data_IF_663311967413
#
_entry.id   IF_663311967413
#
_cell.length_a   1.000
_cell.length_b   1.000
_cell.length_c   1.000
_cell.angle_alpha   90.00
_cell.angle_beta   90.00
_cell.angle_gamma   90.00
#
_symmetry.space_group_name_H-M   'P 1'
#
loop_
_entity.id
_entity.type
_entity.pdbx_description
1 polymer ?
#
# COMPACT_ATOMS: atom_id res chain seq x y z
N UNK A 1 -10.11 -4.39 -40.89
CA UNK A 1 -9.69 -5.40 -40.02
C UNK A 1 -11.42 -4.69 -39.52
N UNK A 2 -11.65 -5.58 -39.07
CA UNK A 2 -13.26 -5.84 -37.90
C UNK A 2 -12.75 -5.28 -36.25
N UNK A 3 -12.76 -4.34 -36.01
CA UNK A 3 -12.78 -3.34 -34.58
C UNK A 3 -12.94 -4.82 -33.76
N UNK A 4 -12.44 -5.38 -32.63
CA UNK A 4 -12.39 -6.35 -31.80
C UNK A 4 -13.08 -5.32 -30.61
N UNK A 5 -13.50 -4.02 -30.37
CA UNK A 5 -13.39 -3.03 -29.36
C UNK A 5 -14.72 -2.84 -29.33
N UNK A 6 -15.27 -2.99 -28.19
CA UNK A 6 -17.11 -2.66 -27.96
C UNK A 6 -17.24 -1.16 -27.86
N UNK A 7 -18.07 -0.44 -28.52
CA UNK A 7 -18.92 0.81 -28.39
C UNK A 7 -18.76 1.48 -27.15
N UNK A 8 -18.93 0.99 -25.73
CA UNK A 8 -18.34 1.32 -24.36
C UNK A 8 -18.30 0.24 -23.70
N UNK A 9 -17.84 0.42 -22.40
CA UNK A 9 -17.67 -0.30 -21.20
C UNK A 9 -18.36 -0.10 -20.10
N UNK A 10 -18.87 -1.50 -19.41
CA UNK A 10 -19.62 -1.30 -18.32
C UNK A 10 -18.81 -1.36 -17.24
N UNK A 11 -18.62 -0.26 -16.54
CA UNK A 11 -18.16 -0.27 -15.43
C UNK A 11 -19.01 -0.08 -13.95
N UNK A 12 -18.57 -0.17 -12.53
CA UNK A 12 -18.79 -0.07 -11.67
C UNK A 12 -18.53 1.17 -10.64
N UNK A 13 -18.81 2.59 -10.75
CA UNK A 13 -18.34 3.38 -10.27
C UNK A 13 -18.68 3.99 -8.82
N UNK A 14 -18.36 4.52 -7.84
CA UNK A 14 -18.56 4.83 -6.53
C UNK A 14 -19.35 6.15 -6.55
N UNK A 15 -20.64 6.01 -5.94
CA UNK A 15 -21.20 7.47 -6.07
C UNK A 15 -20.24 8.69 -4.87
N UNK A 16 -20.32 9.88 -6.05
CA UNK A 16 -19.44 11.10 -4.91
C UNK A 16 -20.43 11.37 -3.67
N UNK A 17 -19.99 11.39 -2.26
CA UNK A 17 -20.06 11.69 -1.34
C UNK A 17 -20.32 13.40 -1.45
N UNK A 18 -19.34 14.43 -2.03
CA UNK A 18 -19.64 15.62 -2.12
C UNK A 18 -19.20 15.94 -3.74
N UNK A 19 -20.23 16.76 -4.20
CA UNK A 19 -20.28 17.21 -5.62
C UNK A 19 -18.89 18.50 -5.66
N UNK A 20 -18.61 19.62 -4.85
CA UNK A 20 -18.01 20.65 -4.65
C UNK A 20 -16.45 20.08 -4.29
N UNK A 21 -16.06 19.35 -3.81
CA UNK A 21 -15.02 19.11 -3.95
C UNK A 21 -13.92 18.80 -5.06
N UNK A 22 -13.14 19.31 -5.22
CA UNK A 22 -11.93 19.20 -6.41
C UNK A 22 -11.29 17.49 -6.05
N UNK A 23 -11.43 16.54 -6.89
CA UNK A 23 -11.00 15.55 -6.81
C UNK A 23 -10.18 14.90 -7.73
N UNK A 24 -8.25 14.90 -7.55
CA UNK A 24 -7.17 14.91 -8.40
C UNK A 24 -7.40 13.70 -9.02
N UNK A 25 -8.33 12.81 -9.22
CA UNK A 25 -8.06 11.75 -10.28
C UNK A 25 -9.08 10.70 -9.77
N UNK A 26 -9.02 9.36 -10.60
CA UNK A 26 -9.71 8.26 -10.44
C UNK A 26 -8.99 7.11 -9.85
N UNK A 27 -9.23 6.23 -9.03
CA UNK A 27 -8.77 4.94 -8.43
C UNK A 27 -9.54 4.25 -9.97
N UNK A 28 -8.13 3.23 -10.51
CA UNK A 28 -8.91 2.15 -11.61
C UNK A 28 -8.62 0.84 -11.00
N UNK A 29 -9.63 -0.01 -10.81
CA UNK A 29 -9.31 -1.08 -10.36
C UNK A 29 -10.01 -1.87 -11.39
N UNK A 30 -8.58 -3.20 -11.54
CA UNK A 30 -9.33 -4.14 -12.65
C UNK A 30 -9.36 -5.75 -11.75
N UNK A 31 -10.58 -5.99 -12.08
CA UNK A 31 -10.61 -6.97 -10.80
C UNK A 31 -12.29 -8.02 -11.27
N UNK A 32 -12.50 -8.55 -10.58
CA UNK A 32 -13.73 -9.96 -11.31
C UNK A 32 -14.31 -8.90 -10.98
N UNK A 33 -15.67 -9.06 -11.82
CA UNK A 33 -16.91 -8.32 -11.48
C UNK A 33 -17.58 -8.49 -10.46
N UNK A 34 -17.40 -9.95 -9.60
CA UNK A 34 -18.29 -10.48 -8.73
C UNK A 34 -17.40 -9.77 -7.42
N UNK A 35 -16.79 -8.91 -7.81
CA UNK A 35 -15.97 -8.22 -6.50
C UNK A 35 -15.69 -6.16 -6.65
N UNK A 36 -16.70 -6.19 -7.59
CA UNK A 36 -16.95 -4.58 -7.88
C UNK A 36 -17.54 -4.03 -6.02
N UNK A 37 -17.38 -2.91 -6.12
CA UNK A 37 -17.71 -2.13 -4.93
C UNK A 37 -17.28 -2.70 -3.56
N UNK A 38 -16.23 -3.89 -3.46
CA UNK A 38 -15.72 -4.28 -2.65
C UNK A 38 -13.83 -3.79 -2.46
N UNK A 39 -13.75 -3.85 -1.14
CA UNK A 39 -12.19 -3.60 -1.12
C UNK A 39 -11.70 -5.09 -0.97
N UNK A 40 -9.99 -4.75 -1.00
CA UNK A 40 -9.31 -6.18 -0.88
C UNK A 40 -9.47 -7.60 0.26
N UNK A 41 -9.94 -6.98 1.15
CA UNK A 41 -11.28 -7.57 2.67
C UNK A 41 -12.10 -7.98 2.25
N UNK A 42 -13.21 -7.84 0.99
CA UNK A 42 -13.90 -8.07 0.92
C UNK A 42 -15.43 -7.16 1.44
N UNK A 43 -14.85 -6.33 2.22
CA UNK A 43 -15.71 -5.22 2.67
C UNK A 43 -16.57 -4.15 1.72
N UNK A 44 -17.63 -3.77 1.35
CA UNK A 44 -18.34 -2.99 0.72
C UNK A 44 -17.87 -2.10 1.09
N UNK A 45 -17.51 -0.90 -0.16
CA UNK A 45 -16.87 0.54 -0.05
C UNK A 45 -18.47 1.00 -0.29
N UNK A 46 -17.87 2.31 -0.93
CA UNK A 46 -19.34 3.31 -0.52
C UNK A 46 -20.30 2.94 -1.67
N UNK A 47 -21.55 3.32 -1.37
CA UNK A 47 -22.67 3.16 -2.74
C UNK A 47 -21.42 3.09 -4.27
N UNK A 48 -22.66 2.50 -4.53
CA UNK A 48 -22.11 2.88 -6.22
C UNK A 48 -23.01 2.08 -7.31
N UNK A 49 -22.53 2.40 -8.50
CA UNK A 49 -23.48 2.30 -9.25
C UNK A 49 -23.12 1.36 -10.67
N UNK A 50 -23.60 0.80 -11.46
CA UNK A 50 -22.69 0.21 -12.91
C UNK A 50 -23.33 1.25 -13.89
N UNK A 51 -22.34 1.41 -14.45
CA UNK A 51 -22.18 2.87 -15.48
C UNK A 51 -21.64 2.38 -17.01
N UNK A 52 -22.60 2.58 -17.54
CA UNK A 52 -21.98 2.04 -19.32
C UNK A 52 -21.46 3.50 -20.12
N UNK A 53 -19.96 3.28 -20.29
CA UNK A 53 -19.23 4.59 -20.43
C UNK A 53 -18.38 4.51 -21.46
N UNK A 54 -19.20 5.55 -23.01
CA UNK A 54 -17.80 5.43 -23.69
C UNK A 54 -16.51 6.03 -24.02
N UNK A 55 -15.72 5.31 -24.85
CA UNK A 55 -14.62 4.91 -24.17
C UNK A 55 -13.85 6.59 -24.23
N UNK A 56 -14.20 7.92 -25.42
CA UNK A 56 -13.92 8.99 -25.20
C UNK A 56 -14.10 9.38 -23.79
N UNK A 57 -14.87 9.03 -23.07
CA UNK A 57 -15.22 9.50 -21.69
C UNK A 57 -14.39 8.79 -21.05
N UNK A 58 -14.46 7.57 -21.10
CA UNK A 58 -13.40 6.69 -20.06
C UNK A 58 -11.98 7.31 -20.06
N UNK A 59 -11.39 7.74 -21.08
CA UNK A 59 -10.15 8.62 -21.62
C UNK A 59 -10.30 9.55 -20.88
N UNK A 60 -11.30 10.49 -20.31
CA UNK A 60 -10.37 11.39 -19.45
C UNK A 60 -10.58 11.07 -18.13
N UNK A 61 -11.06 9.89 -17.58
CA UNK A 61 -11.14 10.08 -16.09
C UNK A 61 -9.50 9.84 -15.60
N UNK A 62 -8.39 9.41 -16.35
CA UNK A 62 -7.25 9.75 -16.47
C UNK A 62 -6.53 9.25 -14.72
N UNK A 63 -6.49 7.75 -14.60
CA UNK A 63 -6.39 7.46 -13.41
C UNK A 63 -4.97 7.97 -12.75
N UNK A 64 -5.15 8.26 -11.24
CA UNK A 64 -3.75 8.36 -10.20
C UNK A 64 -3.59 7.45 -10.01
N UNK A 65 -4.18 6.13 -9.53
CA UNK A 65 -3.67 5.07 -8.76
C UNK A 65 -4.37 4.01 -9.77
N UNK A 66 -3.76 2.77 -10.09
CA UNK A 66 -4.01 1.77 -10.70
C UNK A 66 -4.02 0.49 -9.97
N UNK A 67 -4.92 -0.38 -9.30
CA UNK A 67 -4.87 -1.47 -9.20
C UNK A 67 -5.78 -2.59 -9.65
N UNK A 68 -4.52 -3.65 -9.63
CA UNK A 68 -5.07 -5.24 -10.46
C UNK A 68 -5.19 -6.12 -9.40
N UNK A 69 -5.98 -6.50 -9.24
CA UNK A 69 -6.87 -7.09 -7.88
C UNK A 69 -7.68 -8.37 -8.38
N UNK A 70 -7.68 -9.54 -7.43
CA UNK A 70 -7.73 -10.98 -7.48
C UNK A 70 -7.61 -11.63 -8.61
N UNK A 71 -7.28 -12.81 -8.73
CA UNK A 71 -7.41 -13.91 -9.98
C UNK A 71 -8.90 -13.40 -10.83
N UNK A 72 -8.32 -13.97 -12.31
CA UNK A 72 -9.41 -14.08 -12.96
C UNK A 72 -10.04 -12.50 -13.24
N UNK A 73 -9.36 -11.88 -13.16
CA UNK A 73 -9.35 -10.08 -13.36
C UNK A 73 -9.46 -10.00 -14.85
N UNK A 74 -9.52 -9.13 -15.40
CA UNK A 74 -9.76 -8.72 -17.01
C UNK A 74 -8.48 -8.10 -17.46
N UNK A 75 -7.45 -8.45 -17.22
CA UNK A 75 -6.48 -7.12 -16.91
C UNK A 75 -5.89 -6.92 -18.48
N UNK A 76 -5.32 -8.56 -18.84
CA UNK A 76 -4.77 -9.18 -20.19
C UNK A 76 -5.66 -8.54 -21.03
N UNK A 77 -6.99 -8.76 -21.01
CA UNK A 77 -7.92 -8.70 -21.94
C UNK A 77 -8.08 -6.93 -22.31
N UNK A 78 -7.83 -6.05 -21.34
CA UNK A 78 -7.58 -4.83 -21.29
C UNK A 78 -6.75 -4.06 -22.08
N UNK A 79 -5.21 -4.97 -22.02
CA UNK A 79 -3.87 -4.32 -22.42
C UNK A 79 -3.89 -5.03 -23.61
N UNK A 80 -4.89 -6.01 -24.25
CA UNK A 80 -5.00 -6.35 -25.55
C UNK A 80 -5.83 -5.64 -26.47
N UNK A 81 -7.01 -5.25 -25.96
CA UNK A 81 -8.04 -3.82 -26.26
C UNK A 81 -7.20 -2.55 -26.72
N UNK A 82 -6.68 -2.68 -26.08
CA UNK A 82 -6.12 -1.27 -25.84
C UNK A 82 -4.82 -1.10 -26.84
N UNK A 83 -3.95 -2.03 -27.34
CA UNK A 83 -2.88 -2.47 -28.14
C UNK A 83 -3.26 -2.37 -29.55
N UNK A 84 -4.46 -3.04 -29.80
CA UNK A 84 -4.83 -3.46 -30.64
C UNK A 84 -6.08 -2.27 -31.31
N UNK A 85 -6.92 -1.31 -30.81
CA UNK A 85 -7.68 -0.50 -31.02
C UNK A 85 -7.13 0.84 -30.59
N UNK A 86 -6.16 1.25 -30.32
CA UNK A 86 -5.39 2.84 -30.13
C UNK A 86 -3.93 3.14 -30.10
N UNK A 87 -3.53 4.46 -30.87
CA UNK A 87 -2.18 4.55 -30.81
C UNK A 87 -1.43 4.71 -29.54
N UNK A 88 -0.31 4.79 -29.28
CA UNK A 88 0.35 4.55 -28.02
C UNK A 88 0.10 5.92 -27.25
N UNK A 89 0.15 7.32 -27.84
CA UNK A 89 0.27 8.44 -27.61
C UNK A 89 -1.46 8.68 -26.73
N UNK A 90 -2.25 7.76 -26.78
CA UNK A 90 -3.50 8.09 -26.50
C UNK A 90 -3.52 7.04 -24.91
N UNK A 91 -3.08 5.89 -25.22
CA UNK A 91 -3.06 5.27 -24.09
C UNK A 91 -1.84 5.76 -22.95
N UNK A 92 -0.68 6.36 -23.53
CA UNK A 92 0.04 6.75 -22.72
C UNK A 92 -1.11 8.74 -21.91
N UNK A 93 -1.53 9.51 -22.64
CA UNK A 93 -2.26 10.07 -22.31
C UNK A 93 -3.25 9.34 -21.27
N UNK A 94 -3.78 8.50 -21.20
CA UNK A 94 -4.72 8.17 -20.15
C UNK A 94 -4.37 7.36 -18.59
N UNK A 95 -2.90 7.01 -19.42
CA UNK A 95 -2.42 7.04 -17.68
C UNK A 95 -0.98 8.16 -17.35
N UNK A 96 -1.17 9.09 -17.75
CA UNK A 96 -0.15 10.08 -17.83
C UNK A 96 -0.07 10.62 -16.24
N UNK A 97 -1.08 10.64 -15.64
CA UNK A 97 -1.44 10.59 -14.07
C UNK A 97 -1.38 10.07 -12.97
N UNK A 98 -0.97 8.46 -13.39
CA UNK A 98 -0.86 7.55 -12.61
C UNK A 98 0.69 7.84 -11.91
N UNK A 99 0.08 7.48 -9.96
CA UNK A 99 1.44 8.39 -9.60
C UNK A 99 1.51 6.88 -8.84
N UNK A 100 0.57 5.89 -8.45
CA UNK A 100 0.65 4.41 -7.70
C UNK A 100 0.38 3.10 -8.70
N UNK A 101 0.84 2.15 -8.50
CA UNK A 101 0.19 0.80 -8.95
C UNK A 101 0.14 -0.16 -8.09
N UNK A 102 -1.13 -1.03 -7.58
CA UNK A 102 -0.82 -2.21 -6.93
C UNK A 102 -0.93 -3.24 -7.68
N UNK A 103 -0.74 -4.49 -7.42
CA UNK A 103 -1.06 -5.85 -7.36
C UNK A 103 -1.53 -7.16 -6.23
N UNK A 104 -2.76 -7.38 -6.46
CA UNK A 104 -3.05 -8.04 -5.14
C UNK A 104 -3.93 -9.41 -5.39
N UNK A 105 -3.19 -10.47 -5.08
CA UNK A 105 -3.89 -12.15 -5.75
C UNK A 105 -4.01 -12.23 -7.04
N UNK A 106 -3.51 -11.70 -7.91
CA UNK A 106 -3.92 -11.15 -9.38
C UNK A 106 -2.94 -12.40 -10.12
N UNK A 107 -3.50 -12.76 -11.13
CA UNK A 107 -3.22 -13.67 -12.19
C UNK A 107 -2.20 -12.92 -13.49
N UNK A 108 -2.18 -12.14 -13.46
CA UNK A 108 -1.58 -11.35 -14.87
C UNK A 108 -0.38 -11.66 -14.62
N UNK A 109 0.10 -12.27 -15.86
CA UNK A 109 1.44 -11.89 -16.70
C UNK A 109 2.51 -11.15 -16.64
N UNK A 110 3.81 -11.57 -16.46
CA UNK A 110 4.79 -10.31 -16.43
C UNK A 110 4.86 -9.87 -17.60
N UNK A 111 4.83 -10.11 -18.72
CA UNK A 111 4.54 -10.12 -20.19
C UNK A 111 3.43 -8.77 -19.97
N UNK A 112 2.23 -8.54 -19.89
CA UNK A 112 1.01 -7.85 -19.70
C UNK A 112 1.66 -6.59 -18.66
N UNK A 113 2.26 -7.29 -17.51
CA UNK A 113 2.45 -6.01 -16.66
C UNK A 113 3.73 -5.07 -17.30
N UNK A 114 4.32 -5.78 -18.05
CA UNK A 114 5.23 -4.69 -18.50
C UNK A 114 5.03 -4.22 -19.70
N UNK A 115 3.86 -4.56 -20.40
CA UNK A 115 3.59 -3.60 -21.35
C UNK A 115 2.71 -2.50 -20.88
N UNK A 116 1.96 -2.68 -19.72
CA UNK A 116 1.34 -1.35 -19.11
C UNK A 116 2.07 -0.56 -18.93
N UNK A 117 2.89 -1.45 -17.92
CA UNK A 117 4.46 -0.11 -17.28
C UNK A 117 5.29 0.38 -18.24
N UNK A 118 5.46 0.12 -19.57
CA UNK A 118 5.90 0.86 -20.95
C UNK A 118 5.07 1.73 -21.26
N UNK A 119 3.73 2.17 -21.28
CA UNK A 119 2.37 3.53 -21.04
C UNK A 119 3.03 4.11 -20.07
N UNK A 120 3.44 3.81 -18.52
CA UNK A 120 3.98 4.78 -17.72
C UNK A 120 4.80 5.83 -18.17
N UNK A 121 5.22 7.00 -18.18
CA UNK A 121 6.25 7.90 -18.01
C UNK A 121 6.91 8.13 -16.61
N UNK A 122 6.10 8.07 -15.85
CA UNK A 122 6.24 7.84 -13.94
C UNK A 122 5.30 7.09 -13.17
N UNK A 123 6.19 6.57 -11.94
CA UNK A 123 5.22 5.61 -11.04
C UNK A 123 6.45 6.26 -9.76
N UNK A 124 5.57 6.94 -8.94
CA UNK A 124 6.24 7.08 -7.45
C UNK A 124 5.82 6.10 -6.55
N UNK A 125 5.07 5.16 -6.58
CA UNK A 125 5.16 4.36 -6.08
C UNK A 125 4.59 2.75 -6.18
N UNK A 126 4.94 1.46 -6.21
CA UNK A 126 3.97 0.22 -6.24
C UNK A 126 4.13 -0.62 -5.23
N UNK A 127 2.99 -1.18 -4.90
CA UNK A 127 3.02 -2.12 -4.37
C UNK A 127 2.53 -3.81 -5.04
N UNK A 128 3.00 -4.62 -4.56
CA UNK A 128 2.15 -6.15 -4.73
C UNK A 128 2.54 -7.09 -3.58
N UNK A 129 1.07 -7.94 -3.49
CA UNK A 129 1.61 -9.35 -2.68
C UNK A 129 0.13 -10.24 -3.49
N UNK A 130 1.17 -11.37 -2.77
CA UNK A 130 0.22 -12.79 -3.32
C UNK A 130 0.64 -12.57 -5.29
N UNK A 131 1.36 -12.26 -5.67
CA UNK A 131 1.63 -12.40 -7.11
C UNK A 131 2.69 -13.89 -7.16
N UNK A 132 2.27 -13.83 -8.34
CA UNK A 132 2.76 -15.41 -9.13
C UNK A 132 4.54 -15.31 -9.69
N UNK A 133 4.89 -14.12 -9.89
CA UNK A 133 6.24 -14.16 -10.66
C UNK A 133 7.33 -14.26 -10.26
N UNK A 134 8.03 -15.51 -10.95
CA UNK A 134 9.67 -15.65 -10.47
C UNK A 134 10.43 -15.05 -10.72
N UNK A 135 11.34 -15.12 -9.90
CA UNK A 135 13.09 -14.15 -9.52
C UNK A 135 13.22 -13.86 -11.12
N UNK A 136 13.28 -13.97 -12.34
CA UNK A 136 14.07 -13.80 -13.42
C UNK A 136 12.91 -12.89 -14.10
N UNK A 137 11.61 -12.84 -13.49
CA UNK A 137 10.39 -11.58 -14.08
C UNK A 137 10.55 -10.71 -13.22
N UNK A 138 10.48 -10.65 -11.93
CA UNK A 138 11.25 -10.20 -11.33
C UNK A 138 11.91 -8.88 -11.58
N UNK A 139 13.41 -9.40 -11.75
CA UNK A 139 14.00 -8.68 -12.40
C UNK A 139 13.90 -7.95 -13.31
N UNK A 140 13.03 -8.11 -14.50
CA UNK A 140 12.59 -7.08 -15.50
C UNK A 140 11.60 -6.60 -15.60
N UNK A 141 10.89 -6.72 -13.94
CA UNK A 141 9.16 -5.62 -13.65
C UNK A 141 10.37 -4.59 -13.17
N UNK A 142 11.36 -5.26 -11.68
CA UNK A 142 12.01 -4.08 -11.26
C UNK A 142 13.07 -3.23 -12.33
N UNK A 143 13.81 -3.64 -13.14
CA UNK A 143 14.60 -2.68 -14.20
C UNK A 143 13.44 -2.13 -14.48
N UNK A 144 12.25 -2.42 -15.35
CA UNK A 144 11.74 -1.29 -15.72
C UNK A 144 10.44 -0.32 -14.71
N UNK A 145 10.59 -0.35 -13.37
CA UNK A 145 9.97 0.56 -12.74
C UNK A 145 11.13 1.39 -12.43
N UNK A 146 12.57 1.03 -12.26
CA UNK A 146 13.34 1.46 -12.01
C UNK A 146 13.80 2.77 -12.88
N UNK A 147 13.50 2.62 -13.88
CA UNK A 147 13.27 3.58 -15.75
C UNK A 147 11.53 4.41 -15.10
N UNK A 148 11.02 4.31 -14.36
CA UNK A 148 9.83 5.34 -14.09
C UNK A 148 10.16 6.26 -12.52
N UNK A 149 11.43 6.35 -12.27
CA UNK A 149 11.98 6.49 -11.16
C UNK A 149 11.29 6.29 -9.68
N UNK A 150 11.00 4.85 -9.50
CA UNK A 150 10.33 4.75 -8.29
C UNK A 150 10.75 4.98 -7.11
N UNK A 151 10.16 5.85 -5.81
CA UNK A 151 10.26 6.12 -4.75
C UNK A 151 9.72 5.29 -3.62
N UNK A 152 8.23 5.06 -3.67
CA UNK A 152 8.31 3.73 -2.74
C UNK A 152 7.95 2.03 -3.11
N UNK A 153 8.47 1.39 -2.52
CA UNK A 153 7.74 0.49 -2.71
C UNK A 153 7.38 -0.54 -1.64
N UNK A 154 6.07 -1.66 -1.59
CA UNK A 154 5.69 -2.21 -1.06
C UNK A 154 5.92 -3.79 -1.06
N UNK A 155 7.01 -4.63 -0.15
CA UNK A 155 7.52 -5.71 -0.65
C UNK A 155 6.53 -6.80 0.73
N UNK A 156 6.05 -7.50 -0.50
CA UNK A 156 5.01 -8.84 0.45
C UNK A 156 5.59 -10.48 -0.24
N UNK A 157 6.96 -10.13 -1.17
CA UNK A 157 7.68 -11.61 -1.21
C UNK A 157 9.46 -11.24 -0.99
N UNK A 158 10.26 -12.13 -0.91
CA UNK A 158 11.34 -12.47 -0.85
C UNK A 158 11.98 -11.82 -1.71
N UNK A 159 12.17 -10.77 -2.28
CA UNK A 159 13.02 -10.27 -3.26
C UNK A 159 13.61 -8.90 -3.06
N UNK A 160 14.29 -8.69 -1.83
CA UNK A 160 15.17 -7.90 -1.13
C UNK A 160 16.45 -7.61 -2.29
N UNK A 161 17.08 -8.85 -2.27
CA UNK A 161 18.08 -8.59 -3.57
C UNK A 161 18.07 -8.11 -4.36
N UNK A 162 17.02 -8.33 -5.18
CA UNK A 162 16.37 -8.05 -6.43
C UNK A 162 16.10 -6.64 -6.39
N UNK A 163 15.66 -6.36 -5.63
CA UNK A 163 15.31 -4.68 -4.98
C UNK A 163 16.33 -3.67 -5.08
N UNK A 164 17.34 -4.29 -4.52
CA UNK A 164 18.62 -3.71 -3.67
C UNK A 164 19.51 -3.48 -5.30
N UNK A 165 19.18 -4.31 -5.92
CA UNK A 165 20.49 -4.33 -7.10
C UNK A 165 19.36 -3.45 -8.04
N UNK A 166 18.10 -3.24 -8.12
CA UNK A 166 17.78 -2.09 -9.11
C UNK A 166 17.09 -1.19 -8.95
N UNK A 167 16.74 -1.29 -7.54
CA UNK A 167 15.68 0.40 -7.45
C UNK A 167 16.63 1.02 -6.04
N UNK A 168 16.46 2.48 -6.42
CA UNK A 168 17.44 3.36 -5.19
C UNK A 168 15.66 4.18 -4.60
N UNK A 169 14.85 3.23 -4.04
CA UNK A 169 13.97 3.94 -3.12
C UNK A 169 14.38 4.74 -1.65
N UNK A 170 13.29 5.26 -1.53
CA UNK A 170 13.07 6.02 0.11
C UNK A 170 12.18 5.89 1.00
N UNK A 171 11.47 4.91 0.01
CA UNK A 171 10.22 4.42 1.56
C UNK A 171 9.73 2.97 0.78
N UNK A 172 10.16 2.44 2.01
CA UNK A 172 10.10 0.59 2.06
C UNK A 172 8.94 0.15 2.83
N UNK A 173 7.86 -0.95 2.52
CA UNK A 173 6.95 -1.08 3.46
C UNK A 173 6.97 -2.15 2.87
N UNK A 174 6.99 -3.12 4.39
CA UNK A 174 7.13 -4.55 4.66
C UNK A 174 5.87 -5.06 5.11
N UNK A 175 5.12 -5.59 4.38
CA UNK A 175 4.06 -5.90 4.18
C UNK A 175 2.86 -7.15 3.03
N UNK A 176 1.97 -8.22 3.83
CA UNK A 176 1.80 -8.70 2.79
C UNK A 176 2.29 -10.32 2.60
N UNK A 177 1.50 -11.32 2.49
CA UNK A 177 1.63 -12.81 2.39
C UNK A 177 2.13 -13.20 0.86
N UNK A 178 3.59 -14.03 1.20
CA UNK A 178 4.32 -14.19 2.09
C UNK A 178 5.39 -13.88 2.90
N UNK A 179 5.18 -12.39 2.45
CA UNK A 179 5.91 -11.73 3.33
C UNK A 179 7.65 -12.18 3.45
N UNK A 180 8.29 -10.86 3.94
CA UNK A 180 10.05 -10.72 4.03
C UNK A 180 10.53 -11.55 4.93
N UNK A 181 11.51 -12.26 4.79
CA UNK A 181 12.37 -12.80 5.71
C UNK A 181 13.42 -12.09 6.17
N UNK A 182 13.66 -12.04 7.34
CA UNK A 182 14.03 -11.66 8.37
C UNK A 182 15.75 -11.61 8.36
N UNK A 183 16.07 -13.20 8.15
CA UNK A 183 17.11 -13.98 7.56
C UNK A 183 18.15 -12.88 6.70
N UNK A 184 17.49 -12.61 4.99
CA UNK A 184 18.04 -12.38 4.07
C UNK A 184 18.79 -10.48 5.01
N UNK A 185 17.91 -9.81 5.54
CA UNK A 185 18.68 -8.91 6.52
C UNK A 185 20.08 -8.60 6.90
N UNK A 186 20.25 -10.29 7.55
CA UNK A 186 21.68 -10.89 7.97
C UNK A 186 22.52 -11.15 7.09
N UNK A 187 22.14 -11.20 5.53
CA UNK A 187 23.30 -11.46 4.44
C UNK A 187 23.97 -10.29 4.21
N UNK A 188 24.07 -8.92 4.71
CA UNK A 188 24.22 -7.77 4.64
C UNK A 188 23.78 -6.59 3.65
N UNK A 189 22.14 -7.26 3.55
CA UNK A 189 21.68 -6.02 2.87
C UNK A 189 21.34 -4.63 3.14
N UNK A 190 22.29 -4.03 2.69
CA UNK A 190 21.78 -1.94 2.90
C UNK A 190 20.86 -1.10 1.59
N UNK A 191 20.12 -0.67 2.29
CA UNK A 191 19.10 0.31 1.71
C UNK A 191 19.63 1.54 1.91
N UNK A 192 20.48 2.14 1.43
CA UNK A 192 21.22 3.73 2.08
C UNK A 192 20.35 4.38 1.43
N UNK A 193 19.51 4.42 0.38
CA UNK A 193 18.33 5.70 0.29
C UNK A 193 17.41 5.84 0.65
N UNK A 194 17.24 4.46 1.71
CA UNK A 194 15.80 4.25 2.47
C UNK A 194 16.05 5.57 3.73
N UNK A 195 14.64 6.51 3.52
CA UNK A 195 14.08 7.17 4.60
C UNK A 195 12.85 7.30 5.84
N UNK A 196 11.79 6.24 5.14
CA UNK A 196 10.62 5.99 5.63
C UNK A 196 10.90 4.26 6.02
N UNK A 197 10.61 3.58 6.63
CA UNK A 197 10.15 1.75 6.54
C UNK A 197 9.14 2.15 7.58
N UNK A 198 8.46 1.00 6.77
CA UNK A 198 7.25 0.31 7.29
C UNK A 198 7.12 -0.92 7.50
N UNK A 199 7.14 -1.56 9.02
CA UNK A 199 7.50 -2.79 9.00
C UNK A 199 5.61 -3.39 9.85
N UNK A 200 5.35 -3.86 8.70
CA UNK A 200 3.86 -4.16 9.42
C UNK A 200 3.79 -6.06 9.21
N UNK A 201 4.30 -6.34 8.24
CA UNK A 201 4.55 -7.83 8.25
C UNK A 201 5.71 -8.06 7.94
N UNK A 202 5.90 -9.31 8.38
CA UNK A 202 6.81 -10.64 8.01
C UNK A 202 6.30 -11.56 7.98
N UNK A 203 7.92 -12.45 6.94
CA UNK A 203 7.76 -13.88 7.14
C UNK A 203 8.04 -14.46 8.29
N UNK A 204 6.92 -14.80 9.14
CA UNK A 204 7.49 -15.32 10.59
C UNK A 204 7.96 -16.79 10.03
N UNK A 205 9.07 -17.26 10.36
CA UNK A 205 9.76 -18.18 10.49
C UNK A 205 9.99 -18.60 11.69
N UNK A 206 10.19 -17.47 13.10
CA UNK A 206 10.66 -17.75 14.10
C UNK A 206 9.54 -17.06 15.13
N UNK A 207 9.69 -17.18 16.55
CA UNK A 207 9.07 -16.44 17.44
C UNK A 207 10.13 -14.99 17.60
N UNK A 208 11.35 -14.99 16.98
CA UNK A 208 12.21 -13.68 17.51
C UNK A 208 12.15 -13.12 16.11
N UNK A 209 11.66 -13.38 15.22
CA UNK A 209 12.17 -12.09 13.81
C UNK A 209 11.99 -10.93 13.82
N UNK A 210 10.94 -10.32 15.01
CA UNK A 210 11.22 -8.62 15.40
C UNK A 210 11.93 -8.44 15.92
N UNK A 211 12.96 -8.97 17.10
CA UNK A 211 14.08 -8.60 17.59
C UNK A 211 15.61 -9.03 16.82
N UNK A 212 15.31 -9.84 15.94
CA UNK A 212 15.86 -9.97 15.15
C UNK A 212 16.48 -8.91 13.95
N UNK A 213 15.24 -8.48 13.29
CA UNK A 213 15.23 -7.79 12.36
C UNK A 213 15.84 -6.53 13.28
N UNK A 214 15.16 -5.98 14.33
CA UNK A 214 15.55 -4.89 14.91
C UNK A 214 17.04 -4.81 15.37
N UNK A 215 17.87 -5.67 15.74
CA UNK A 215 19.24 -6.20 15.51
C UNK A 215 20.01 -5.40 14.44
N UNK A 216 20.01 -5.99 13.27
CA UNK A 216 20.05 -5.45 12.16
C UNK A 216 19.73 -4.28 11.31
N UNK A 217 18.59 -3.39 11.91
CA UNK A 217 17.92 -2.56 11.08
C UNK A 217 18.32 -1.23 10.79
N UNK A 218 19.68 -0.69 11.94
CA UNK A 218 20.20 0.00 11.65
C UNK A 218 21.82 -0.11 10.90
N UNK A 219 22.10 -1.37 10.54
CA UNK A 219 22.61 -1.32 9.40
C UNK A 219 22.38 -1.06 7.94
N UNK A 220 20.80 -2.43 7.85
CA UNK A 220 20.15 -2.53 7.03
C UNK A 220 19.33 -0.91 6.27
N UNK A 221 19.51 0.08 6.97
CA UNK A 221 18.74 0.90 6.82
C UNK A 221 19.55 2.48 7.26
N UNK A 222 20.94 2.37 7.04
CA UNK A 222 21.71 3.60 7.76
C UNK A 222 21.11 4.90 8.19
N UNK A 223 20.49 4.90 6.97
CA UNK A 223 19.49 6.88 6.80
C UNK A 223 18.52 7.26 7.21
N UNK A 224 17.66 5.88 7.53
CA UNK A 224 16.29 5.91 8.29
C UNK A 224 16.01 6.99 9.54
N UNK A 225 15.05 7.90 8.62
CA UNK A 225 14.15 8.86 9.39
C UNK A 225 13.20 8.52 10.33
N UNK A 226 12.13 7.63 9.24
CA UNK A 226 10.76 7.54 10.28
C UNK A 226 10.81 6.30 10.47
N UNK A 227 10.79 5.42 11.21
CA UNK A 227 10.07 3.94 11.14
C UNK A 227 9.08 4.07 11.92
N UNK A 228 7.67 3.17 11.17
CA UNK A 228 6.28 2.44 11.61
C UNK A 228 6.91 1.15 11.91
N UNK A 229 6.27 1.14 13.14
CA UNK A 229 6.04 -0.39 13.71
C UNK A 229 5.28 -0.54 13.88
N UNK A 230 4.14 -1.84 13.23
CA UNK A 230 3.06 -2.29 13.65
C UNK A 230 3.51 -3.44 14.44
N UNK A 231 2.55 -3.63 16.21
CA UNK A 231 2.88 -4.73 17.03
C UNK A 231 2.59 -5.63 16.65
N UNK A 232 1.99 -6.23 15.40
CA UNK A 232 1.44 -7.39 15.28
C UNK A 232 3.18 -8.05 14.43
N UNK A 233 3.66 -7.64 14.48
CA UNK A 233 5.14 -8.22 13.89
C UNK A 233 5.45 -8.61 14.76
N UNK A 234 5.70 -8.39 16.33
CA UNK A 234 5.70 -8.78 17.63
C UNK A 234 5.05 -10.03 18.44
N UNK A 235 3.78 -9.37 18.22
CA UNK A 235 2.70 -10.53 19.14
C UNK A 235 1.30 -9.35 18.23
N UNK A 236 0.22 -10.27 17.92
CA UNK A 236 -0.91 -10.05 17.85
C UNK A 236 -1.68 -9.32 19.34
N UNK A 237 -1.43 -9.85 20.09
CA UNK A 237 -2.13 -9.32 21.47
C UNK A 237 -0.95 -8.91 22.55
N UNK A 238 -0.86 -7.64 22.35
CA UNK A 238 -0.14 -6.82 22.82
C UNK A 238 -0.25 -6.96 24.83
N UNK A 239 0.77 -7.31 24.90
CA UNK A 239 1.08 -7.74 26.42
C UNK A 239 2.69 -6.51 27.26
N UNK A 240 2.15 -6.15 28.02
CA UNK A 240 3.55 -5.27 28.82
C UNK A 240 4.44 -6.11 29.39
N UNK A 241 5.01 -7.45 28.75
CA UNK A 241 5.57 -8.42 29.97
C UNK A 241 7.08 -7.83 29.46
N UNK A 242 8.00 -8.87 29.46
CA UNK A 242 9.46 -9.10 29.85
C UNK A 242 10.46 -8.74 28.46
N UNK A 243 9.34 -9.78 27.23
CA UNK A 243 9.78 -9.37 25.86
C UNK A 243 9.08 -8.80 25.24
N UNK A 244 8.06 -7.94 25.64
CA UNK A 244 7.94 -5.86 25.37
C UNK A 244 8.86 -5.35 25.50
N UNK A 245 9.23 -5.38 26.93
CA UNK A 245 10.76 -4.47 27.43
C UNK A 245 11.64 -4.52 26.67
N UNK A 246 11.94 -5.85 26.80
CA UNK A 246 13.32 -6.41 25.39
C UNK A 246 13.06 -5.44 24.07
N UNK A 247 11.66 -5.62 22.87
CA UNK A 247 11.90 -4.85 21.82
C UNK A 247 11.46 -3.62 22.10
N UNK A 248 10.94 -2.85 23.40
CA UNK A 248 10.93 -1.81 23.64
C UNK A 248 12.23 -0.83 24.02
N UNK A 249 13.53 -1.89 24.62
CA UNK A 249 14.65 -1.14 24.83
C UNK A 249 15.44 -1.97 22.96
N UNK A 250 15.11 -2.34 22.40
CA UNK A 250 16.08 -2.60 21.39
C UNK A 250 15.28 -1.35 19.94
N UNK A 251 13.89 -0.69 20.06
CA UNK A 251 13.35 0.15 19.34
C UNK A 251 13.56 1.70 19.50
N UNK A 252 14.76 1.52 21.11
CA UNK A 252 15.09 2.70 22.12
C UNK A 252 16.45 3.02 21.02
N UNK A 253 17.08 1.82 21.01
CA UNK A 253 18.54 1.49 20.50
C UNK A 253 18.71 1.56 19.02
N UNK A 254 17.62 1.61 18.09
CA UNK A 254 17.35 1.91 16.94
C UNK A 254 17.13 3.49 16.84
N UNK A 255 16.57 4.11 17.80
CA UNK A 255 16.16 5.37 17.63
C UNK A 255 17.25 6.59 17.62
N UNK A 256 17.97 5.74 18.65
CA UNK A 256 19.10 6.77 19.19
C UNK A 256 20.15 6.42 18.26
N UNK A 257 20.79 5.19 17.71
CA UNK A 257 21.87 5.02 16.75
C UNK A 257 21.58 5.86 15.41
N UNK A 258 20.00 5.91 14.77
CA UNK A 258 20.10 6.48 13.56
C UNK A 258 19.30 8.19 13.93
N UNK A 259 19.12 8.15 14.99
CA UNK A 259 18.73 9.51 15.07
C UNK A 259 17.47 9.61 14.44
N UNK A 260 16.40 9.07 15.00
CA UNK A 260 15.05 9.48 13.93
C UNK A 260 14.61 10.19 14.25
N UNK A 261 13.78 11.22 13.11
CA UNK A 261 13.10 12.51 13.20
C UNK A 261 11.97 11.67 13.55
N UNK A 262 11.19 10.34 13.23
CA UNK A 262 10.01 9.89 13.90
C UNK A 262 9.98 8.54 13.89
N UNK A 263 9.00 8.24 15.04
CA UNK A 263 8.83 6.71 15.19
C UNK A 263 7.29 6.49 15.90
N UNK A 264 6.45 5.85 14.46
CA UNK A 264 4.72 5.40 15.02
C UNK A 264 5.26 3.90 15.29
N UNK A 265 4.15 3.95 16.57
CA UNK A 265 3.96 2.27 17.05
C UNK A 265 2.79 2.16 16.40
N UNK A 266 2.64 1.51 16.22
CA UNK A 266 0.34 0.70 16.13
C UNK A 266 0.33 -0.13 16.58
N UNK A 267 -0.79 -0.40 17.38
CA UNK A 267 -1.16 -1.63 17.60
C UNK A 267 -2.80 -2.17 18.02
N UNK A 268 -3.19 -2.96 17.30
CA UNK A 268 -4.29 -3.47 17.79
C UNK A 268 -4.70 -3.57 19.37
N UNK A 269 -5.58 -2.93 19.79
CA UNK A 269 -6.09 -2.93 21.35
C UNK A 269 -7.39 -2.97 21.47
N UNK A 270 -7.72 -4.03 21.44
CA UNK A 270 -9.77 -4.05 21.70
C UNK A 270 -10.00 -3.48 22.93
N UNK A 271 -9.50 -3.67 24.34
CA UNK A 271 -10.02 -4.02 25.62
C UNK A 271 -9.24 -3.01 26.65
N UNK A 272 -9.16 -3.03 27.70
CA UNK A 272 -8.61 -2.10 28.41
C UNK A 272 -7.54 -2.69 28.96
N UNK A 273 -7.26 -4.14 28.75
CA UNK A 273 -5.88 -4.52 29.55
C UNK A 273 -4.77 -4.25 28.54
N UNK A 274 -5.22 -4.60 27.31
CA UNK A 274 -3.98 -4.05 26.00
C UNK A 274 -4.28 -2.54 25.89
N UNK A 275 -5.08 -2.08 26.36
CA UNK A 275 -5.23 -0.16 26.23
C UNK A 275 -3.95 0.02 27.35
N UNK A 276 -3.81 -0.54 28.09
CA UNK A 276 -2.99 -0.01 29.58
C UNK A 276 -1.58 -0.48 29.16
N UNK A 277 -1.34 -1.80 28.53
CA UNK A 277 -0.52 -2.41 28.14
C UNK A 277 0.17 -1.00 27.43
N UNK A 278 -0.35 -0.58 26.07
CA UNK A 278 -0.43 0.39 25.10
C UNK A 278 0.66 1.72 26.26
N UNK A 279 -0.22 2.21 26.85
CA UNK A 279 0.15 3.25 27.61
C UNK A 279 1.28 2.63 28.78
N UNK A 280 1.68 1.99 28.92
CA UNK A 280 2.72 1.54 29.41
C UNK A 280 4.15 1.43 28.63
N UNK A 281 3.73 1.21 27.47
CA UNK A 281 4.55 1.80 26.37
C UNK A 281 4.83 2.73 25.83
N UNK A 282 4.09 3.67 25.67
CA UNK A 282 3.98 5.07 25.88
C UNK A 282 5.02 5.74 26.99
N UNK A 283 4.94 5.07 27.89
CA UNK A 283 5.17 5.97 29.10
C UNK A 283 7.16 5.25 28.92
N UNK A 284 6.74 4.27 28.63
CA UNK A 284 9.14 3.75 28.22
C UNK A 284 8.89 4.64 27.58
N UNK A 285 8.76 4.99 26.29
CA UNK A 285 9.05 5.56 25.19
C UNK A 285 9.67 7.42 25.40
N UNK A 286 8.52 7.41 26.37
CA UNK A 286 8.83 8.90 27.10
C UNK A 286 9.80 9.24 27.70
N UNK A 287 10.49 8.24 28.63
CA UNK A 287 11.93 8.36 29.09
C UNK A 287 12.84 8.64 27.99
N UNK A 288 12.84 8.44 26.78
CA UNK A 288 13.48 8.39 26.09
C UNK A 288 13.45 9.15 24.65
N UNK A 289 12.49 9.42 24.18
CA UNK A 289 11.91 10.20 23.21
C UNK A 289 11.29 11.58 23.71
N UNK A 290 11.41 12.69 22.80
CA UNK A 290 10.79 14.25 23.26
C UNK A 290 9.23 13.71 22.61
N UNK A 291 8.08 14.50 22.93
CA UNK A 291 6.92 14.29 22.19
C UNK A 291 6.08 13.48 21.88
N UNK A 292 6.20 12.30 22.75
CA UNK A 292 5.43 10.86 22.73
C UNK A 292 3.82 11.46 22.57
N UNK A 293 3.33 11.15 22.08
CA UNK A 293 1.80 11.66 21.77
C UNK A 293 1.16 9.88 21.93
N UNK A 294 0.00 9.58 22.42
CA UNK A 294 -0.54 8.10 22.61
C UNK A 294 -2.17 8.67 22.44
N UNK A 295 -2.41 8.09 20.57
CA UNK A 295 -4.08 7.87 20.37
C UNK A 295 -4.63 7.09 20.22
N UNK A 296 -5.72 6.84 20.43
CA UNK A 296 -6.94 5.46 20.30
C UNK A 296 -7.49 5.97 19.42
N UNK A 297 -7.90 5.08 18.33
CA UNK A 297 -8.88 5.10 16.81
C UNK A 297 -9.56 3.72 16.70
N UNK A 298 -11.02 4.02 16.43
CA UNK A 298 -11.74 3.00 15.36
C UNK A 298 -11.82 2.44 14.19
N UNK A 299 -11.31 1.57 13.67
CA UNK A 299 -10.89 1.19 12.67
C UNK A 299 -12.23 1.51 11.45
N UNK A 300 -11.76 1.87 10.32
CA UNK A 300 -13.74 2.04 9.22
C UNK A 300 -14.63 0.97 9.77
N UNK A 301 -15.78 1.05 9.59
CA UNK A 301 -17.25 0.01 9.95
C UNK A 301 -17.49 0.72 11.28
N UNK A 302 -16.51 0.49 12.76
CA UNK A 302 -16.95 1.12 13.58
C UNK A 302 -17.29 2.73 14.20
N UNK A 303 -17.87 2.99 14.95
CA UNK A 303 -17.87 3.94 16.18
C UNK A 303 -17.09 4.99 16.43
N UNK A 304 -17.00 6.21 16.37
CA UNK A 304 -16.11 6.73 17.31
C UNK A 304 -15.57 6.50 18.73
N UNK A 305 -16.69 5.84 18.90
CA UNK A 305 -16.49 5.56 20.66
C UNK A 305 -15.84 3.45 20.99
N UNK A 306 -15.89 3.15 19.89
CA UNK A 306 -15.03 1.65 19.56
C UNK A 306 -13.68 2.11 19.06
N UNK A 307 -13.02 2.54 19.81
CA UNK A 307 -11.51 2.26 19.31
C UNK A 307 -10.98 0.82 19.83
N UNK A 308 -10.47 0.47 18.84
CA UNK A 308 -10.11 -0.87 18.88
C UNK A 308 -8.33 -1.04 18.33
N UNK A 309 -7.82 0.51 18.23
CA UNK A 309 -6.53 0.24 17.43
C UNK A 309 -5.72 1.81 18.32
N UNK A 310 -4.26 1.56 18.80
CA UNK A 310 -3.80 2.50 19.44
C UNK A 310 -3.16 2.76 18.44
N UNK A 311 -2.45 4.27 18.29
CA UNK A 311 -1.38 4.76 17.86
C UNK A 311 -0.38 5.62 18.59
N UNK A 312 1.19 5.52 18.85
CA UNK A 312 2.01 6.26 19.46
C UNK A 312 2.79 6.98 18.44
N UNK A 313 2.95 8.18 18.28
CA UNK A 313 4.01 8.59 17.47
C UNK A 313 4.84 9.61 18.24
N UNK A 314 6.18 9.04 18.02
CA UNK A 314 6.80 10.14 18.68
C UNK A 314 8.37 10.90 17.71
N UNK A 315 8.92 11.62 18.32
CA UNK A 315 9.92 12.89 17.60
C UNK A 315 9.83 14.02 16.84
N UNK A 316 10.58 14.63 16.55
CA UNK A 316 10.92 16.31 16.38
C UNK A 316 10.43 16.51 15.43
N UNK A 317 10.47 15.43 14.24
CA UNK A 317 9.97 16.17 12.62
C UNK A 317 8.42 15.86 13.09
N UNK A 318 7.83 17.11 13.02
CA UNK A 318 6.60 18.09 13.21
C UNK A 318 5.46 17.19 12.26
N UNK A 319 6.12 17.72 10.98
CA UNK A 319 5.35 17.33 9.82
C UNK A 319 5.27 16.04 9.35
N UNK A 320 6.56 15.17 9.73
CA UNK A 320 5.82 13.55 9.52
C UNK A 320 5.25 13.21 10.71
N UNK A 321 5.29 13.53 11.90
CA UNK A 321 4.45 12.92 13.09
C UNK A 321 2.79 13.31 12.58
N UNK A 322 2.58 15.08 11.87
CA UNK A 322 1.33 15.51 11.40
C UNK A 322 0.72 14.23 10.56
N UNK A 323 1.35 14.20 9.40
CA UNK A 323 1.03 13.13 8.80
C UNK A 323 0.84 11.62 9.10
N UNK A 324 1.75 11.15 9.47
CA UNK A 324 1.32 9.72 10.54
C UNK A 324 0.14 10.19 11.63
N UNK A 325 -0.51 10.97 11.99
CA UNK A 325 -1.49 11.25 12.94
C UNK A 325 -2.95 11.17 11.64
N UNK A 326 -2.66 12.03 10.73
CA UNK A 326 -3.63 12.03 9.44
C UNK A 326 -3.80 10.48 9.04
N UNK A 327 -3.07 9.95 8.21
CA UNK A 327 -2.97 8.87 7.69
C UNK A 327 -3.54 7.44 8.59
N UNK A 328 -3.17 7.79 10.17
CA UNK A 328 -3.78 6.85 11.13
C UNK A 328 -5.15 6.59 11.59
N UNK A 329 -5.15 7.66 12.05
CA UNK A 329 -6.01 8.39 12.98
C UNK A 329 -7.68 9.29 12.39
N UNK A 330 -6.93 10.14 11.64
CA UNK A 330 -8.60 10.94 10.63
C UNK A 330 -8.82 9.95 9.17
N UNK A 331 -7.96 8.89 8.86
CA UNK A 331 -8.07 7.91 7.86
C UNK A 331 -8.61 6.80 8.19
N UNK A 332 -8.35 6.33 9.87
CA UNK A 332 -8.73 5.18 10.06
C UNK A 332 -8.53 4.40 9.90
N UNK A 333 -6.80 4.15 8.99
CA UNK A 333 -6.33 2.72 8.47
C UNK A 333 -5.44 2.49 9.41
N UNK A 334 -5.00 1.08 9.25
CA UNK A 334 -4.02 0.28 10.48
C UNK A 334 -3.05 -0.26 9.37
N UNK A 335 -2.83 0.22 8.18
CA UNK A 335 -1.82 -0.21 6.99
C UNK A 335 -1.89 0.60 5.86
N UNK A 336 -1.71 1.88 6.03
CA UNK A 336 -2.04 3.08 4.76
C UNK A 336 -1.34 2.13 3.75
N UNK A 337 -1.96 3.03 2.54
CA UNK A 337 -1.59 2.34 1.43
C UNK A 337 -0.42 3.16 0.95
N UNK A 338 0.68 2.68 -0.27
CA UNK A 338 1.82 3.27 -0.41
C UNK A 338 1.69 4.83 -1.19
N UNK A 339 0.71 4.55 -1.53
CA UNK A 339 -0.05 6.31 -1.89
C UNK A 339 0.02 7.53 -0.79
N UNK A 340 -0.24 7.32 0.26
CA UNK A 340 -0.18 7.91 1.32
C UNK A 340 0.69 7.99 2.23
N UNK A 341 1.49 6.59 2.53
CA UNK A 341 3.41 7.11 3.09
C UNK A 341 4.25 7.86 2.09
N UNK A 342 3.69 7.84 0.57
CA UNK A 342 5.00 8.96 0.45
C UNK A 342 4.89 10.24 0.66
N UNK A 343 3.78 10.51 1.30
CA UNK A 343 3.84 11.58 2.31
C UNK A 343 4.85 11.61 3.34
N UNK A 344 5.30 11.11 3.70
CA UNK A 344 6.41 10.78 4.31
C UNK A 344 8.03 11.36 3.78
N UNK A 345 8.06 11.49 2.41
CA UNK A 345 9.00 11.39 1.67
C UNK A 345 9.87 12.90 1.26
N UNK A 346 8.69 13.32 0.73
CA UNK A 346 8.49 14.62 0.05
C UNK A 346 7.54 15.66 0.69
N UNK A 347 7.37 16.78 0.42
CA UNK A 347 6.99 18.04 0.37
C UNK A 347 5.40 17.93 -0.33
N UNK A 348 6.01 17.90 -1.78
CA UNK A 348 4.97 18.31 -3.56
C UNK A 348 4.61 17.47 -4.19
N UNK A 349 4.18 15.80 -3.26
CA UNK A 349 3.66 14.98 -4.10
C UNK A 349 2.39 15.42 -4.52
N UNK A 350 1.69 15.73 -5.52
CA UNK A 350 0.49 15.88 -6.27
C UNK A 350 -0.67 14.83 -5.24
N UNK A 351 -1.68 15.31 -4.40
CA UNK A 351 -2.63 14.31 -3.85
C UNK A 351 -2.65 13.21 -4.52
N UNK A 352 -2.83 12.17 -4.66
CA UNK A 352 -3.57 10.61 -5.25
C UNK A 352 -5.29 10.58 -4.58
N UNK A 353 -4.99 10.95 -3.45
CA UNK A 353 -6.62 11.10 -2.57
C UNK A 353 -6.98 12.78 -2.14
N UNK A 354 -8.00 13.07 -2.32
CA UNK A 354 -9.50 12.06 -2.61
C UNK A 354 -9.55 11.69 -4.12
N UNK A 355 -9.64 10.35 -4.24
CA UNK A 355 -10.40 9.92 -5.39
C UNK A 355 -11.68 8.99 -5.53
N UNK A 356 -12.17 9.03 -6.76
CA UNK A 356 -13.58 8.26 -7.02
C UNK A 356 -12.83 6.59 -7.52
N UNK A 357 -13.25 5.89 -6.81
CA UNK A 357 -13.04 4.03 -7.19
C UNK A 357 -14.25 3.83 -8.47
N UNK A 358 -13.05 3.40 -9.56
CA UNK A 358 -13.87 2.61 -10.82
C UNK A 358 -13.53 0.94 -11.19
N UNK A 359 -14.16 0.31 -10.78
CA UNK A 359 -13.91 -1.30 -10.91
C UNK A 359 -14.01 -1.53 -12.52
N UNK A 360 -13.20 -1.71 -13.15
CA UNK A 360 -13.06 -2.64 -14.83
C UNK A 360 -13.51 -4.07 -14.22
N UNK A 361 -14.54 -4.92 -15.23
CA UNK A 361 -14.61 -6.29 -14.68
C UNK A 361 -14.56 -7.04 -16.39
N UNK A 362 -14.21 -6.16 -17.04
CA UNK A 362 -14.05 -6.88 -18.50
C UNK A 362 -15.10 -6.13 -19.55
N UNK A 363 -15.31 -7.20 -20.49
CA UNK A 363 -15.93 -6.40 -21.77
C UNK A 363 -17.23 -7.10 -22.20
N UNK A 364 -17.48 -8.48 -21.12
CA UNK A 364 -18.89 -8.60 -21.36
C UNK A 364 -20.12 -8.16 -20.98
N UNK A 365 -20.57 -7.55 -20.96
CA UNK A 365 -21.63 -6.35 -20.37
C UNK A 365 -22.77 -7.59 -19.56
N UNK A 366 -22.88 -8.37 -20.40
CA UNK A 366 -24.21 -9.10 -19.70
C UNK A 366 -23.39 -10.26 -18.62
N UNK A 367 -22.29 -10.75 -19.00
CA UNK A 367 -21.68 -11.34 -17.32
C UNK A 367 -21.40 -10.63 -16.70
N UNK A 368 -20.97 -9.46 -16.65
CA UNK A 368 -20.73 -8.39 -15.69
C UNK A 368 -22.05 -8.13 -15.14
N UNK A 369 -22.71 -8.03 -15.90
CA UNK A 369 -24.30 -7.76 -14.53
C UNK A 369 -24.86 -9.05 -13.71
N UNK A 370 -24.99 -9.90 -14.45
CA UNK A 370 -25.05 -11.18 -13.71
C UNK A 370 -24.38 -11.42 -12.55
N UNK A 371 -23.18 -11.07 -12.58
CA UNK A 371 -22.21 -11.31 -11.38
C UNK A 371 -22.17 -10.21 -10.53
N UNK A 372 -22.76 -8.97 -10.85
CA UNK A 372 -22.71 -8.00 -10.08
C UNK A 372 -24.42 -8.04 -8.98
N UNK A 373 -25.31 -8.87 -9.64
CA UNK A 373 -26.56 -8.54 -9.52
C UNK A 373 -26.43 -10.24 -8.89
N UNK A 374 -25.74 -10.96 -8.71
CA UNK A 374 -25.95 -12.32 -8.49
C UNK A 374 -24.51 -12.93 -7.68
N UNK A 375 -24.15 -11.54 -6.68
CA UNK A 375 -22.52 -12.17 -6.19
C UNK A 375 -22.88 -13.93 -5.75
N UNK A 376 -22.04 -14.63 -6.29
CA UNK A 376 -22.34 -15.71 -5.47
C UNK A 376 -21.56 -15.89 -4.28
N UNK A 377 -22.51 -16.51 -3.18
CA UNK A 377 -22.15 -16.50 -1.49
C UNK A 377 -21.12 -17.42 -1.53
#
# INVERSE_FOLDING_TARGET
MTSSKPDSVLVWMANRGSYVESMPGTILRIKNASKFGENLYGFKDQPGDLVDIQWGSLFKLRPTLVEIDFGRNPCDSLVKVLEENYEDEQIREFFKNVKAMSLHMTDISSDNLLKLLRKLTLLAAFSFSETKFQKPEWAEILKRLAELNLRGIELADNILEEVLQNLDVSLIKLSGNPGVNVNEFKKGIEFVTVKALAVQELQFLGETDAEELLEVLSQSFPRLQTLIWDWNVVDPELNFDDRTKNILKQLLSVHEKLNLGALAVVAYTPNADTKASMAEVARTLKVAIKDVQLHQFATKGLSDGMANFSLIVAGKNEKVVKELIEMYMVDRSTMPPMGKLLRLCEEDIVPIYPAITMDFGGFDKARIRQLYTSPSD
#
